data_IF_050817263214
#
_entry.id   IF_050817263214
#
_cell.length_a   1.000
_cell.length_b   1.000
_cell.length_c   1.000
_cell.angle_alpha   90.00
_cell.angle_beta   90.00
_cell.angle_gamma   90.00
#
_symmetry.space_group_name_H-M   'P 1'
#
loop_
_entity.id
_entity.type
_entity.pdbx_description
1 polymer ?
#
# COMPACT_ATOMS: atom_id res chain seq x y z
N UNK A 1 3.83 -6.38 1.32
CA UNK A 1 2.69 -6.85 1.91
C UNK A 1 3.71 -7.91 3.08
N UNK A 2 3.31 -8.26 3.98
CA UNK A 2 3.99 -8.84 4.91
C UNK A 2 3.26 -10.23 4.71
N UNK A 3 3.63 -11.50 4.92
CA UNK A 3 3.25 -12.90 4.66
C UNK A 3 1.90 -13.06 6.55
N UNK A 4 1.06 -13.08 6.12
CA UNK A 4 -0.12 -13.57 7.27
C UNK A 4 0.76 -14.46 8.49
N UNK A 5 1.35 -15.37 7.52
CA UNK A 5 1.70 -16.54 8.98
C UNK A 5 2.41 -15.96 10.04
N UNK A 6 3.02 -14.80 9.63
CA UNK A 6 4.81 -13.65 9.94
C UNK A 6 3.96 -12.97 10.82
N UNK A 7 3.12 -12.37 10.41
CA UNK A 7 2.51 -10.84 11.50
C UNK A 7 1.72 -11.64 12.09
N UNK A 8 1.22 -13.20 12.06
CA UNK A 8 0.50 -13.67 13.65
C UNK A 8 1.74 -14.40 14.47
N UNK A 9 2.66 -14.85 13.93
CA UNK A 9 3.66 -14.85 14.76
C UNK A 9 4.16 -14.12 15.79
N UNK A 10 4.42 -13.02 15.35
CA UNK A 10 4.51 -11.50 15.94
C UNK A 10 3.41 -11.01 16.87
N UNK A 11 1.92 -11.93 17.11
CA UNK A 11 1.07 -11.67 17.82
C UNK A 11 -0.15 -10.71 17.20
N UNK A 12 -0.27 -10.85 15.72
CA UNK A 12 -1.12 -10.10 14.81
C UNK A 12 -2.70 -11.05 15.36
N UNK A 13 -3.76 -10.31 14.95
CA UNK A 13 -5.19 -10.75 15.26
C UNK A 13 -5.64 -10.16 14.19
N UNK A 14 -7.07 -10.80 13.77
CA UNK A 14 -7.87 -10.98 13.13
C UNK A 14 -9.24 -9.87 13.64
N UNK A 15 -9.23 -9.23 12.98
CA UNK A 15 -10.25 -8.07 13.54
C UNK A 15 -11.23 -7.59 12.12
N UNK A 16 -12.88 -8.17 12.31
CA UNK A 16 -13.78 -8.16 11.76
C UNK A 16 -14.45 -6.69 11.61
N UNK A 17 -15.03 -5.84 10.52
CA UNK A 17 -15.40 -4.93 10.86
C UNK A 17 -16.75 -5.13 9.62
N UNK A 18 -17.49 -4.50 9.72
CA UNK A 18 -18.95 -4.07 9.32
C UNK A 18 -18.63 -2.85 8.15
N UNK A 19 -19.56 -2.92 7.07
CA UNK A 19 -19.70 -1.62 5.75
C UNK A 19 -20.06 -0.35 6.82
N UNK A 20 -18.91 0.99 6.87
CA UNK A 20 -19.45 2.14 7.53
C UNK A 20 -18.52 2.17 8.95
N UNK A 21 -18.06 0.85 9.84
CA UNK A 21 -17.39 0.90 10.84
C UNK A 21 -15.68 1.75 10.87
N UNK A 22 -15.88 2.79 11.71
CA UNK A 22 -14.37 3.03 11.93
C UNK A 22 -13.34 2.13 12.25
N UNK A 23 -12.07 2.02 11.95
CA UNK A 23 -10.91 1.55 12.02
C UNK A 23 -9.76 2.40 13.09
N UNK A 24 -9.93 3.32 12.58
CA UNK A 24 -9.09 4.43 13.64
C UNK A 24 -9.59 5.99 12.91
N UNK A 25 -9.77 6.98 13.77
CA UNK A 25 -9.79 7.99 13.72
C UNK A 25 -8.85 9.04 13.68
N UNK A 26 -9.21 10.00 13.04
CA UNK A 26 -8.22 11.12 12.77
C UNK A 26 -7.96 11.51 14.73
N UNK A 27 -6.62 11.91 14.54
CA UNK A 27 -6.05 12.85 15.69
C UNK A 27 -5.55 11.65 16.64
N UNK A 28 -6.40 10.22 16.26
CA UNK A 28 -6.05 9.12 17.18
C UNK A 28 -4.48 8.87 16.80
N UNK A 29 -3.78 8.74 18.00
CA UNK A 29 -2.26 7.98 18.36
C UNK A 29 -1.69 6.71 17.56
N UNK A 30 -1.07 6.12 16.24
CA UNK A 30 -1.28 5.13 15.83
C UNK A 30 -0.80 4.07 16.91
N UNK A 31 -1.82 3.03 17.14
CA UNK A 31 -1.05 2.01 17.99
C UNK A 31 -0.89 0.44 17.37
N UNK A 32 -1.36 0.33 15.96
CA UNK A 32 -1.05 -1.19 15.47
C UNK A 32 -1.22 -0.45 13.89
N UNK A 33 -0.40 -1.61 13.42
CA UNK A 33 -0.49 -2.01 12.18
C UNK A 33 -1.60 -2.56 11.69
N UNK A 34 -1.90 -2.46 10.22
CA UNK A 34 -3.04 -2.87 9.67
C UNK A 34 -2.93 -3.45 8.24
N UNK A 35 -3.39 -4.71 8.12
CA UNK A 35 -3.31 -5.41 6.67
C UNK A 35 -4.74 -6.37 6.65
N UNK A 36 -5.13 -5.56 5.30
CA UNK A 36 -6.10 -6.17 4.91
C UNK A 36 -6.46 -7.65 4.19
N UNK A 37 -7.05 -8.19 4.86
CA UNK A 37 -7.24 -10.03 4.82
C UNK A 37 -8.14 -9.76 3.25
N UNK A 38 -9.09 -9.25 3.88
CA UNK A 38 -10.53 -8.84 2.64
C UNK A 38 -11.22 -7.98 3.27
N UNK A 39 -11.66 -7.24 1.80
CA UNK A 39 -12.31 -6.45 1.73
C UNK A 39 -12.24 -5.08 1.35
N UNK A 40 -12.38 -3.79 1.55
CA UNK A 40 -11.67 -2.50 0.56
C UNK A 40 -12.10 -1.56 2.54
N UNK A 41 -11.13 -0.72 2.69
CA UNK A 41 -10.96 0.39 3.66
C UNK A 41 -10.34 1.69 2.43
N UNK A 42 -11.32 2.68 2.84
CA UNK A 42 -11.19 4.28 2.86
C UNK A 42 -10.49 4.91 3.65
N UNK A 43 -9.34 5.82 3.45
CA UNK A 43 -8.83 6.98 4.44
C UNK A 43 -9.56 7.81 3.97
N UNK A 44 -9.80 8.67 4.71
CA UNK A 44 -10.85 10.33 4.56
C UNK A 44 -10.49 11.06 5.73
N UNK A 45 -11.47 12.38 5.00
CA UNK A 45 -11.49 13.11 6.09
C UNK A 45 -12.78 14.06 5.87
N UNK A 46 -13.37 14.86 6.53
CA UNK A 46 -14.40 15.74 6.57
C UNK A 46 -14.18 17.44 6.12
N UNK A 47 -14.93 17.97 5.53
CA UNK A 47 -14.26 19.30 5.64
C UNK A 47 -15.50 20.31 6.82
N UNK A 48 -15.43 21.60 6.89
CA UNK A 48 -16.36 21.91 8.11
C UNK A 48 -17.69 22.00 7.90
N UNK A 49 -17.61 22.07 6.35
CA UNK A 49 -18.94 22.03 5.95
C UNK A 49 -19.65 20.50 5.68
N UNK A 50 -19.30 19.67 6.18
CA UNK A 50 -19.41 17.97 6.18
C UNK A 50 -18.98 17.32 4.22
N UNK A 51 -18.46 17.94 3.51
CA UNK A 51 -17.96 16.87 2.40
C UNK A 51 -17.07 15.96 2.74
N UNK A 52 -17.35 14.51 2.54
CA UNK A 52 -16.20 14.14 2.27
C UNK A 52 -15.02 13.91 1.29
N UNK A 53 -13.75 13.95 1.91
CA UNK A 53 -12.90 13.78 0.88
C UNK A 53 -12.29 12.40 1.29
N UNK A 54 -12.43 11.56 0.39
CA UNK A 54 -11.52 10.75 0.08
C UNK A 54 -10.21 10.76 -0.51
N UNK A 55 -9.04 10.05 0.43
CA UNK A 55 -7.92 10.38 -0.21
C UNK A 55 -7.10 9.05 -0.24
N UNK A 56 -7.79 8.05 -0.56
CA UNK A 56 -7.03 6.71 -0.66
C UNK A 56 -8.65 5.99 -0.66
N UNK A 57 -8.09 4.65 -1.09
CA UNK A 57 -9.16 3.08 -1.24
C UNK A 57 -7.68 2.22 -1.20
N UNK A 58 -7.74 1.02 -0.23
CA UNK A 58 -7.29 -0.48 -0.02
C UNK A 58 -8.24 -1.17 -0.18
N UNK A 59 -7.40 -2.58 -0.74
CA UNK A 59 -8.19 -3.69 -0.68
C UNK A 59 -7.49 -5.06 -0.31
N UNK A 60 -8.21 -6.05 -0.77
CA UNK A 60 -6.76 -7.19 -0.34
C UNK A 60 -5.68 -7.41 -0.49
N UNK A 61 -5.01 -7.24 0.77
CA UNK A 61 -3.48 -7.88 0.58
C UNK A 61 -2.71 -6.27 0.99
N UNK A 62 -3.43 -5.08 0.99
CA UNK A 62 -2.99 -3.71 1.22
C UNK A 62 -2.65 -3.29 2.92
N UNK A 63 -1.65 -2.98 2.88
CA UNK A 63 -1.51 -1.98 4.50
C UNK A 63 -1.73 -0.57 4.34
N UNK A 64 -2.17 -0.29 5.82
CA UNK A 64 -2.75 1.02 5.45
C UNK A 64 -2.15 1.58 6.75
N UNK A 65 -2.16 3.31 7.28
CA UNK A 65 -1.93 3.89 7.77
C UNK A 65 -0.54 2.97 8.38
N UNK A 66 0.17 2.40 8.44
CA UNK A 66 1.84 2.12 8.94
C UNK A 66 3.09 3.07 8.64
N UNK A 67 2.89 4.58 7.69
CA UNK A 67 4.16 5.36 7.65
C UNK A 67 3.76 6.39 9.00
N UNK A 68 2.70 6.24 9.98
CA UNK A 68 2.49 7.06 10.90
C UNK A 68 3.14 6.30 12.56
N UNK A 69 3.42 4.79 12.19
CA UNK A 69 4.46 4.31 13.29
C UNK A 69 5.32 4.31 13.63
N UNK A 70 5.83 5.24 12.37
CA UNK A 70 7.53 5.16 12.76
C UNK A 70 8.13 6.98 13.02
N UNK A 71 6.69 7.84 13.13
CA UNK A 71 6.81 9.35 13.67
C UNK A 71 5.69 9.07 15.24
N UNK A 72 5.89 10.21 15.32
CA UNK A 72 5.11 10.57 16.42
C UNK A 72 4.06 11.64 16.57
N UNK A 73 3.43 11.12 15.72
CA UNK A 73 2.16 12.12 15.17
C UNK A 73 0.91 11.49 14.68
N UNK A 74 -0.64 12.16 15.26
CA UNK A 74 -1.53 11.13 15.19
C UNK A 74 -1.97 11.30 13.92
N UNK A 75 -3.05 10.43 13.39
CA UNK A 75 -3.40 10.18 12.46
C UNK A 75 -3.93 11.29 11.45
N UNK A 76 -3.62 11.96 10.27
CA UNK A 76 -4.46 13.19 10.10
C UNK A 76 -5.83 12.92 9.22
N UNK A 77 -6.33 11.54 8.96
CA UNK A 77 -7.16 11.05 8.46
C UNK A 77 -8.09 9.56 9.47
N UNK A 78 -9.23 9.52 8.97
CA UNK A 78 -10.07 8.33 9.27
C UNK A 78 -9.62 7.27 8.71
N UNK A 79 -9.46 5.85 9.08
CA UNK A 79 -9.94 4.86 8.15
C UNK A 79 -11.57 4.13 8.68
N UNK A 80 -12.09 3.85 7.76
CA UNK A 80 -13.59 3.57 7.40
C UNK A 80 -13.50 2.06 6.50
N UNK A 81 -13.98 1.49 7.19
CA UNK A 81 -14.80 0.36 6.20
C UNK A 81 -15.70 -0.23 5.32
N UNK A 82 -15.62 0.04 3.76
CA UNK A 82 -16.06 0.28 2.81
C UNK A 82 -17.08 -0.81 2.61
N UNK A 83 -17.23 -1.87 3.06
CA UNK A 83 -18.06 -2.95 3.10
C UNK A 83 -17.35 -4.07 4.21
N UNK A 84 -17.92 -4.97 4.27
CA UNK A 84 -17.67 -6.66 5.43
C UNK A 84 -16.37 -6.39 5.29
N UNK A 85 -15.35 -6.68 5.85
CA UNK A 85 -13.99 -6.35 5.75
C UNK A 85 -13.12 -7.24 6.84
N UNK A 86 -12.07 -7.87 6.62
CA UNK A 86 -11.43 -8.51 7.81
C UNK A 86 -10.26 -8.17 7.34
N UNK A 87 -9.50 -7.77 9.00
CA UNK A 87 -8.15 -7.15 8.85
C UNK A 87 -7.03 -7.54 10.35
N UNK A 88 -6.04 -8.09 9.71
CA UNK A 88 -5.04 -8.07 10.65
C UNK A 88 -4.56 -6.76 11.00
N UNK A 89 -4.44 -7.26 11.89
CA UNK A 89 -3.60 -5.85 13.45
C UNK A 89 -2.58 -6.34 14.31
N UNK A 90 -1.51 -5.76 14.41
CA UNK A 90 -0.36 -5.71 15.35
C UNK A 90 -0.01 -4.78 15.64
N UNK A 91 0.22 -4.99 17.58
CA UNK A 91 0.55 -3.64 18.22
C UNK A 91 2.54 -3.23 17.42
N UNK A 92 2.01 -1.90 17.22
CA UNK A 92 2.94 -1.17 16.86
C UNK A 92 4.56 -1.55 17.62
N UNK A 93 4.44 -2.03 18.64
CA UNK A 93 5.83 -2.48 19.32
C UNK A 93 6.60 -3.65 18.41
N UNK A 94 5.41 -4.58 18.53
CA UNK A 94 5.50 -6.09 17.81
C UNK A 94 5.71 -5.98 16.39
N UNK A 95 5.30 -5.09 15.44
CA UNK A 95 5.52 -4.66 14.53
C UNK A 95 6.89 -4.14 14.50
N UNK A 96 7.31 -3.37 15.21
CA UNK A 96 8.65 -2.68 15.16
C UNK A 96 9.87 -3.54 15.30
N UNK A 97 9.11 -5.08 16.90
CA UNK A 97 9.97 -5.62 16.07
C UNK A 97 10.61 -6.59 15.20
N UNK A 98 9.10 -6.82 14.95
CA UNK A 98 9.12 -7.72 13.42
C UNK A 98 10.01 -7.33 12.34
N UNK A 99 10.13 -6.11 12.08
CA UNK A 99 10.72 -5.39 10.95
C UNK A 99 12.11 -5.47 11.31
N UNK A 100 12.88 -5.50 12.61
CA UNK A 100 13.66 -5.16 13.31
C UNK A 100 14.51 -7.06 12.98
N UNK A 101 14.02 -7.76 13.24
CA UNK A 101 14.35 -9.08 13.58
C UNK A 101 14.39 -9.81 12.14
N UNK A 102 14.04 -8.70 10.73
CA UNK A 102 13.36 -9.39 9.28
C UNK A 102 13.87 -8.30 8.76
N UNK A 103 14.68 -8.20 8.29
CA UNK A 103 15.44 -6.80 7.46
C UNK A 103 14.63 -6.69 5.97
N UNK A 104 15.33 -7.76 5.53
CA UNK A 104 14.13 -8.14 4.35
C UNK A 104 12.74 -7.51 4.10
N UNK A 105 11.79 -7.50 4.94
CA UNK A 105 10.37 -6.92 5.55
C UNK A 105 10.59 -5.47 5.79
N UNK A 106 11.97 -5.05 6.01
CA UNK A 106 12.01 -3.42 6.15
C UNK A 106 12.16 -2.82 4.68
N UNK A 107 12.94 -4.14 3.62
CA UNK A 107 13.20 -3.32 2.55
C UNK A 107 11.75 -3.08 1.52
N UNK A 108 11.18 -4.14 2.05
CA UNK A 108 9.47 -3.98 1.15
C UNK A 108 8.35 -2.84 2.00
N UNK A 109 8.72 -2.60 2.90
CA UNK A 109 7.91 -1.37 3.88
C UNK A 109 8.41 -0.14 3.38
N UNK A 110 9.64 -0.02 2.90
CA UNK A 110 10.34 1.25 2.51
C UNK A 110 9.86 1.35 1.25
N UNK A 111 9.94 0.01 -0.12
CA UNK A 111 9.74 0.81 -1.31
C UNK A 111 8.04 1.01 -1.02
N UNK A 112 7.36 0.17 -0.44
CA UNK A 112 6.08 0.37 -0.27
C UNK A 112 5.52 2.13 0.09
N UNK A 113 6.30 2.47 0.77
CA UNK A 113 6.42 4.19 1.23
C UNK A 113 6.51 4.82 0.20
N UNK A 114 7.64 4.51 -0.52
CA UNK A 114 8.71 5.39 -1.98
C UNK A 114 7.07 5.52 -2.32
N UNK A 115 7.00 4.30 -3.52
CA UNK A 115 5.62 4.50 -4.14
C UNK A 115 4.44 5.38 -3.85
N UNK A 116 4.03 5.11 -2.63
CA UNK A 116 2.94 5.91 -2.20
C UNK A 116 3.18 7.56 -2.02
N UNK A 117 4.33 7.87 -1.68
CA UNK A 117 5.44 9.00 -1.95
C UNK A 117 5.44 9.43 -3.51
N UNK A 118 5.79 8.79 -4.30
CA UNK A 118 5.56 9.21 -5.75
C UNK A 118 4.42 9.59 -6.37
N UNK A 119 3.45 8.65 -5.61
CA UNK A 119 1.80 8.79 -6.30
C UNK A 119 1.71 10.37 -5.79
N UNK A 120 1.76 10.01 -4.20
CA UNK A 120 1.34 11.29 -3.66
C UNK A 120 2.11 12.77 -4.69
N UNK A 121 3.29 13.12 -4.94
CA UNK A 121 3.88 13.94 -5.78
C UNK A 121 3.08 14.05 -7.12
N UNK A 122 2.62 12.56 -8.01
CA UNK A 122 2.10 12.95 -9.08
C UNK A 122 0.70 13.59 -8.86
N UNK A 123 -0.22 13.40 -7.89
CA UNK A 123 -1.24 13.90 -7.29
C UNK A 123 -0.83 15.59 -7.35
N UNK A 124 -0.05 15.65 -6.50
CA UNK A 124 0.27 17.21 -6.12
C UNK A 124 0.59 17.99 -7.67
N UNK A 125 1.23 17.34 -8.52
CA UNK A 125 1.56 18.01 -10.29
C UNK A 125 0.40 17.81 -10.39
N UNK A 126 -0.69 16.87 -10.20
CA UNK A 126 -1.98 17.40 -11.11
C UNK A 126 -2.76 18.65 -10.80
N UNK A 127 -2.54 18.37 -9.27
CA UNK A 127 -3.32 19.86 -8.68
C UNK A 127 -3.23 21.10 -9.42
N UNK A 128 -1.73 21.36 -9.81
CA UNK A 128 -1.08 22.25 -11.00
C UNK A 128 -2.06 22.65 -11.94
N UNK A 129 -2.33 21.34 -12.43
CA UNK A 129 -3.34 22.01 -13.75
C UNK A 129 -4.47 22.59 -13.86
N UNK A 130 -5.04 23.54 -14.43
CA UNK A 130 -6.36 24.38 -14.53
C UNK A 130 -7.40 23.75 -15.09
N UNK A 131 -6.90 22.53 -16.54
CA UNK A 131 -7.69 22.11 -17.70
C UNK A 131 -7.78 20.83 -16.60
N UNK A 132 -9.18 20.95 -16.60
CA UNK A 132 -9.49 19.54 -16.01
C UNK A 132 -9.39 17.58 -17.14
N UNK A 133 -9.07 18.48 -18.32
CA UNK A 133 -8.26 17.46 -19.50
C UNK A 133 -7.18 16.95 -19.31
N UNK A 134 -6.26 17.78 -18.95
CA UNK A 134 -4.82 17.60 -18.69
C UNK A 134 -4.76 17.11 -17.19
N UNK A 135 -5.64 17.16 -16.18
CA UNK A 135 -5.73 16.40 -15.06
C UNK A 135 -5.77 14.87 -15.21
N UNK A 136 -7.30 14.77 -16.25
CA UNK A 136 -7.42 13.12 -16.60
C UNK A 136 -5.97 12.96 -17.13
N UNK A 137 -5.58 13.19 -17.96
CA UNK A 137 -4.92 12.75 -19.08
C UNK A 137 -3.40 12.78 -17.95
N UNK A 138 -3.03 13.19 -17.37
CA UNK A 138 -2.01 12.62 -16.41
C UNK A 138 -2.17 11.14 -15.28
N UNK A 139 -3.66 11.39 -14.64
CA UNK A 139 -3.94 10.45 -13.80
C UNK A 139 -3.99 9.01 -15.03
N UNK A 140 -4.86 9.09 -16.03
CA UNK A 140 -4.52 7.99 -16.80
C UNK A 140 -3.46 7.44 -17.39
N UNK A 141 -2.40 8.50 -17.96
CA UNK A 141 -1.40 7.86 -18.27
C UNK A 141 -0.16 7.53 -16.93
N UNK A 142 -0.34 7.99 -15.99
CA UNK A 142 -0.22 7.67 -14.46
C UNK A 142 -0.67 5.69 -14.36
N UNK A 143 -1.84 6.06 -14.71
CA UNK A 143 -2.35 4.55 -14.03
C UNK A 143 -1.84 3.37 -15.53
N UNK A 144 -2.02 4.22 -16.48
CA UNK A 144 -0.81 3.08 -17.51
C UNK A 144 0.27 2.32 -17.30
N UNK A 145 0.77 3.25 -16.95
CA UNK A 145 2.57 2.85 -16.13
C UNK A 145 2.57 1.85 -15.52
N UNK A 146 1.18 1.73 -14.57
CA UNK A 146 1.16 0.41 -13.31
C UNK A 146 0.77 -0.84 -14.11
N UNK A 147 -0.05 -0.53 -15.23
CA UNK A 147 -0.57 -1.85 -16.22
C UNK A 147 0.75 -2.25 -17.21
N UNK A 148 1.00 -3.89 -17.09
CA UNK A 148 2.15 -4.15 -17.88
C UNK A 148 1.23 -4.15 -19.38
N UNK A 149 0.22 -4.03 -19.27
CA UNK A 149 -1.01 -4.35 -20.34
C UNK A 149 -1.45 -3.18 -20.99
N UNK A 150 -0.73 -3.08 -22.12
CA UNK A 150 -1.23 -1.41 -22.89
C UNK A 150 -2.51 -1.66 -23.19
N UNK A 151 -3.73 -2.85 -22.81
CA UNK A 151 -5.19 -2.96 -23.47
C UNK A 151 -5.44 -1.54 -22.90
N UNK A 152 -6.72 -0.70 -23.41
CA UNK A 152 -7.58 0.13 -23.47
C UNK A 152 -8.13 -0.23 -21.59
N UNK A 153 -7.93 1.17 -21.14
CA UNK A 153 -8.28 1.03 -19.95
C UNK A 153 -9.55 1.08 -19.56
N UNK A 154 -10.41 -0.06 -19.83
CA UNK A 154 -11.95 -0.59 -19.86
C UNK A 154 -11.87 0.50 -17.83
N UNK A 155 -12.72 1.14 -17.81
CA UNK A 155 -12.96 1.74 -16.52
C UNK A 155 -14.58 0.85 -15.87
N UNK A 156 -14.46 0.00 -15.46
CA UNK A 156 -15.43 -0.85 -14.73
C UNK A 156 -16.37 -0.09 -14.24
N UNK A 157 -16.06 0.87 -13.20
CA UNK A 157 -16.64 1.80 -12.49
C UNK A 157 -16.43 3.62 -13.04
N UNK A 158 -17.03 4.15 -13.42
CA UNK A 158 -16.64 5.55 -12.93
C UNK A 158 -16.76 6.54 -11.73
N UNK A 159 -17.33 6.04 -11.27
CA UNK A 159 -17.72 6.34 -9.93
C UNK A 159 -16.29 6.17 -8.43
N UNK A 160 -15.51 5.42 -9.07
CA UNK A 160 -14.36 5.07 -8.63
C UNK A 160 -12.97 5.33 -9.23
N UNK A 161 -11.98 6.47 -8.68
CA UNK A 161 -10.66 6.46 -9.32
C UNK A 161 -10.13 5.26 -8.93
N UNK A 162 -9.26 4.42 -9.61
CA UNK A 162 -8.75 3.32 -9.62
C UNK A 162 -7.40 3.64 -8.58
N UNK A 163 -6.64 4.55 -8.28
CA UNK A 163 -5.74 4.78 -7.55
C UNK A 163 -5.89 3.82 -6.21
N UNK A 164 -6.81 2.98 -6.21
CA UNK A 164 -6.95 1.82 -5.04
C UNK A 164 -6.51 0.66 -5.33
N UNK A 165 -6.03 0.52 -6.08
CA UNK A 165 -5.33 -0.63 -7.05
C UNK A 165 -4.10 -0.32 -7.13
N UNK A 166 -3.44 -0.33 -6.59
CA UNK A 166 -1.77 -0.73 -7.33
C UNK A 166 -1.53 -2.58 -6.65
N UNK A 167 -1.92 -2.93 -7.53
CA UNK A 167 -0.95 -4.55 -7.40
C UNK A 167 0.03 -4.64 -7.22
N UNK A 168 0.52 -4.82 -5.92
CA UNK A 168 1.63 -4.87 -4.79
C UNK A 168 1.94 -5.96 -6.08
N UNK A 169 3.14 -5.84 -6.67
CA UNK A 169 4.19 -6.89 -7.61
C UNK A 169 5.02 -7.55 -6.83
N UNK A 170 4.85 -8.70 -6.29
CA UNK A 170 6.09 -9.29 -5.37
C UNK A 170 7.54 -9.34 -6.14
N UNK A 171 8.04 -8.79 -5.75
CA UNK A 171 9.88 -8.73 -6.28
C UNK A 171 10.33 -10.29 -6.04
N UNK A 172 9.67 -11.53 -6.19
CA UNK A 172 9.77 -12.88 -6.00
C UNK A 172 10.21 -13.39 -7.61
N UNK A 173 11.68 -12.55 -8.29
CA UNK A 173 12.16 -12.95 -8.80
C UNK A 173 13.32 -13.40 -9.01
N UNK A 174 13.80 -14.45 -9.29
CA UNK A 174 15.40 -15.03 -9.24
C UNK A 174 16.32 -14.65 -7.87
N UNK A 175 16.09 -15.66 -6.92
CA UNK A 175 17.26 -16.63 -6.40
C UNK A 175 17.57 -17.29 -7.02
N UNK A 176 17.09 -17.75 -8.51
CA UNK A 176 17.90 -18.64 -9.36
C UNK A 176 18.74 -18.63 -10.61
N UNK A 177 19.78 -17.46 -10.63
CA UNK A 177 20.21 -17.30 -11.54
C UNK A 177 22.05 -16.64 -10.81
N UNK A 178 22.60 -17.31 -9.81
CA UNK A 178 23.69 -17.24 -9.15
C UNK A 178 24.10 -18.69 -8.35
N UNK A 179 24.09 -19.58 -9.66
CA UNK A 179 25.06 -20.92 -9.23
C UNK A 179 25.52 -21.20 -10.50
N UNK A 180 25.77 -20.90 -11.80
CA UNK A 180 26.96 -21.37 -12.95
C UNK A 180 27.85 -20.98 -13.50
N UNK A 181 29.16 -20.15 -13.14
CA UNK A 181 29.88 -19.83 -13.86
C UNK A 181 30.99 -19.85 -13.38
N UNK A 182 31.25 -21.06 -12.51
CA UNK A 182 32.98 -20.77 -12.15
C UNK A 182 33.47 -22.13 -12.78
N UNK A 183 33.90 -22.55 -13.67
CA UNK A 183 34.54 -24.12 -13.38
C UNK A 183 34.71 -24.01 -15.19
N UNK A 184 35.65 -23.76 -15.81
CA UNK A 184 36.31 -24.24 -17.15
C UNK A 184 37.29 -23.47 -17.26
N UNK A 185 38.49 -22.64 -17.16
CA UNK A 185 39.67 -22.46 -17.52
C UNK A 185 41.19 -23.01 -16.94
N UNK A 186 41.04 -24.42 -17.57
CA UNK A 186 42.28 -24.53 -17.11
C UNK A 186 42.98 -25.51 -18.60
N UNK A 187 44.03 -25.25 -18.82
CA UNK A 187 44.55 -26.16 -19.90
C UNK A 187 44.55 -25.99 -21.19
N UNK A 188 45.26 -24.95 -22.23
CA UNK A 188 46.28 -25.77 -23.44
C UNK A 188 47.04 -24.64 -23.51
N UNK A 189 48.09 -25.31 -22.61
CA UNK A 189 49.39 -24.71 -23.61
C UNK A 189 49.49 -26.07 -24.19
N UNK A 190 50.53 -26.13 -25.47
CA UNK A 190 51.20 -26.39 -26.47
C UNK A 190 51.09 -25.64 -27.97
#
# INVERSE_FOLDING_TARGET
MIIESLLISFGAETKNYKAGDLIFREEEFPLYYYQIEKGKIKLNNYTEDGKEFIQNIFSDGHSFGESLLFVDRPYPMNAVAMEDSSILRIPRQNFLDLIRDNPEISLNIYQCLAERMYYTYIMFYNLSFQNPVSKLKLMMDYMKSYYEDKAPLFLSDPSYPPAACIPYRPLCRNSDTYHQTDGERENSEN
#
